data_IF_126047010548
#
_entry.id   IF_126047010548
#
_cell.length_a   1.000
_cell.length_b   1.000
_cell.length_c   1.000
_cell.angle_alpha   90.00
_cell.angle_beta   90.00
_cell.angle_gamma   90.00
#
_symmetry.space_group_name_H-M   'P 1'
#
loop_
_entity.id
_entity.type
_entity.pdbx_description
1 polymer ?
#
# COMPACT_ATOMS: atom_id res chain seq x y z
N UNK A 1 -6.02 50.73 72.59
CA UNK A 1 -7.54 51.34 72.22
C UNK A 1 -8.09 51.03 70.94
N UNK A 2 -9.02 50.89 70.06
CA UNK A 2 -10.55 50.52 70.49
C UNK A 2 -11.05 49.07 70.45
N UNK A 3 -12.41 49.04 70.49
CA UNK A 3 -13.08 47.28 70.46
C UNK A 3 -14.04 47.37 69.38
N UNK A 4 -14.55 45.92 69.23
CA UNK A 4 -15.81 45.70 69.20
C UNK A 4 -16.47 45.60 67.98
N UNK A 5 -17.38 44.92 67.81
CA UNK A 5 -17.70 43.36 67.93
C UNK A 5 -17.95 42.79 66.54
N UNK A 6 -18.57 41.17 67.29
CA UNK A 6 -19.21 39.86 66.47
C UNK A 6 -20.90 39.88 65.99
N UNK A 7 -20.68 39.26 64.63
CA UNK A 7 -21.69 38.49 63.80
C UNK A 7 -23.19 39.10 63.95
N UNK A 8 -24.00 38.28 63.02
CA UNK A 8 -24.03 37.49 61.56
C UNK A 8 -24.88 38.04 60.44
N UNK A 9 -25.22 36.90 59.35
CA UNK A 9 -25.93 36.64 58.30
C UNK A 9 -26.31 37.34 57.34
N UNK A 10 -26.70 36.57 56.21
CA UNK A 10 -27.53 36.64 54.97
C UNK A 10 -28.35 38.14 54.40
N UNK A 11 -27.94 38.26 53.29
CA UNK A 11 -29.10 38.63 52.63
C UNK A 11 -28.20 39.64 51.30
N UNK A 12 -28.96 39.23 50.29
CA UNK A 12 -28.65 39.15 48.69
C UNK A 12 -28.50 40.99 48.39
N UNK A 13 -27.70 41.04 48.01
CA UNK A 13 -27.53 42.22 46.92
C UNK A 13 -26.93 41.88 45.01
N UNK A 14 -27.83 41.96 44.51
CA UNK A 14 -27.79 41.81 43.01
C UNK A 14 -26.80 42.50 42.38
N UNK A 15 -26.25 42.23 40.83
CA UNK A 15 -25.62 42.52 40.09
C UNK A 15 -24.32 42.90 40.14
N UNK A 16 -23.25 42.25 39.23
CA UNK A 16 -22.84 42.40 37.78
C UNK A 16 -22.52 41.22 37.04
N UNK A 17 -22.95 41.55 35.71
CA UNK A 17 -22.83 40.92 34.78
C UNK A 17 -21.67 40.61 34.04
N UNK A 18 -21.07 39.95 33.49
CA UNK A 18 -19.86 39.61 33.07
C UNK A 18 -20.32 38.59 31.65
N UNK A 19 -21.03 38.84 30.71
CA UNK A 19 -21.02 37.85 29.69
C UNK A 19 -19.68 37.29 29.55
N UNK A 20 -19.03 36.36 29.75
CA UNK A 20 -18.00 35.57 29.25
C UNK A 20 -18.36 34.60 27.97
N UNK A 21 -18.47 34.88 26.64
CA UNK A 21 -19.11 34.69 25.64
C UNK A 21 -18.69 32.88 25.34
N UNK A 22 -18.60 32.20 26.12
CA UNK A 22 -18.71 30.49 25.80
C UNK A 22 -18.93 29.82 24.67
N UNK A 23 -19.92 30.67 23.30
CA UNK A 23 -20.22 30.09 22.61
C UNK A 23 -19.48 30.46 20.98
N UNK A 24 -18.52 31.16 20.86
CA UNK A 24 -18.08 30.65 19.28
C UNK A 24 -16.55 29.52 19.15
N UNK A 25 -16.65 28.46 20.01
CA UNK A 25 -15.79 27.75 19.94
C UNK A 25 -16.16 26.16 19.40
N UNK A 26 -17.77 26.49 19.64
CA UNK A 26 -18.38 24.94 19.41
C UNK A 26 -18.75 25.00 17.61
N UNK A 27 -19.33 26.32 17.06
CA UNK A 27 -19.61 26.72 16.06
C UNK A 27 -18.54 26.35 15.05
N UNK A 28 -17.04 26.46 15.50
CA UNK A 28 -16.23 26.36 14.30
C UNK A 28 -16.00 24.54 14.38
N UNK A 29 -16.05 24.25 15.26
CA UNK A 29 -15.70 22.47 15.27
C UNK A 29 -16.69 22.01 14.45
N UNK A 30 -17.73 22.79 14.87
CA UNK A 30 -19.19 21.59 13.89
C UNK A 30 -18.86 22.13 12.65
N UNK A 31 -18.66 23.09 12.21
CA UNK A 31 -18.56 23.64 10.61
C UNK A 31 -17.36 22.54 10.17
N UNK A 32 -16.24 22.17 10.79
CA UNK A 32 -15.17 21.49 9.80
C UNK A 32 -14.98 20.33 10.11
N UNK A 33 -15.97 19.72 11.12
CA UNK A 33 -16.40 18.58 11.27
C UNK A 33 -17.76 18.12 9.25
N UNK A 34 -18.01 18.99 9.60
CA UNK A 34 -19.21 19.16 8.52
C UNK A 34 -18.63 19.57 6.96
N UNK A 35 -17.66 19.79 6.46
CA UNK A 35 -16.69 20.11 5.36
C UNK A 35 -16.15 19.09 5.30
N UNK A 36 -15.59 18.25 6.38
CA UNK A 36 -14.87 17.27 6.13
C UNK A 36 -15.96 15.74 5.84
N UNK A 37 -16.79 15.40 6.10
CA UNK A 37 -17.99 14.70 5.71
C UNK A 37 -18.09 15.30 4.39
N UNK A 38 -18.74 16.25 3.67
CA UNK A 38 -18.87 16.49 2.40
C UNK A 38 -17.56 16.34 1.32
N UNK A 39 -16.49 16.52 1.74
CA UNK A 39 -15.54 16.14 1.27
C UNK A 39 -15.35 14.77 1.34
N UNK A 40 -15.27 14.00 2.32
CA UNK A 40 -15.68 12.51 2.15
C UNK A 40 -16.63 11.67 1.46
N UNK A 41 -17.49 12.28 1.50
CA UNK A 41 -19.20 11.97 0.68
C UNK A 41 -18.35 12.09 -0.87
N UNK A 42 -18.45 13.46 -1.04
CA UNK A 42 -17.90 13.48 -2.50
C UNK A 42 -16.59 12.68 -2.87
N UNK A 43 -15.75 12.36 -2.09
CA UNK A 43 -14.00 11.81 -2.57
C UNK A 43 -14.75 10.32 -2.83
N UNK A 44 -15.87 9.85 -2.00
CA UNK A 44 -16.32 8.26 -2.28
C UNK A 44 -17.32 8.20 -3.40
N UNK A 45 -17.85 9.22 -3.57
CA UNK A 45 -18.83 9.74 -4.97
C UNK A 45 -18.05 9.30 -6.17
N UNK A 46 -17.31 10.25 -5.97
CA UNK A 46 -16.48 10.24 -7.29
C UNK A 46 -15.62 9.08 -7.80
N UNK A 47 -14.77 8.13 -6.87
CA UNK A 47 -14.70 7.10 -7.07
C UNK A 47 -15.40 6.00 -7.26
N UNK A 48 -16.57 6.02 -7.05
CA UNK A 48 -17.39 5.21 -7.63
C UNK A 48 -18.14 5.55 -8.53
N UNK A 49 -17.81 6.77 -9.34
CA UNK A 49 -18.11 6.79 -10.33
C UNK A 49 -16.94 6.70 -12.05
N UNK A 50 -15.83 7.15 -11.46
CA UNK A 50 -14.59 6.14 -11.73
C UNK A 50 -14.83 5.00 -11.90
N UNK A 51 -15.47 3.92 -11.37
CA UNK A 51 -15.75 2.33 -11.57
C UNK A 51 -17.19 2.31 -12.05
N UNK A 52 -18.01 2.79 -12.17
CA UNK A 52 -19.15 2.07 -12.41
C UNK A 52 -19.51 2.65 -14.35
N UNK A 53 -18.58 3.34 -15.10
CA UNK A 53 -18.16 3.14 -16.27
C UNK A 53 -19.89 3.84 -17.18
N UNK A 54 -20.84 4.06 -16.46
CA UNK A 54 -21.78 4.66 -16.81
C UNK A 54 -22.27 6.21 -17.53
N UNK A 55 -21.55 7.11 -16.48
CA UNK A 55 -21.21 8.01 -16.69
C UNK A 55 -20.08 8.86 -16.77
N UNK A 56 -19.79 9.91 -17.80
CA UNK A 56 -18.91 10.67 -17.99
C UNK A 56 -18.29 11.73 -16.90
N UNK A 57 -16.89 11.75 -16.53
CA UNK A 57 -16.77 12.46 -15.07
C UNK A 57 -16.42 14.14 -16.12
N UNK A 58 -18.04 14.77 -15.32
CA UNK A 58 -18.05 16.48 -15.92
C UNK A 58 -16.60 16.97 -15.53
N UNK A 59 -16.57 18.54 -16.17
CA UNK A 59 -15.67 19.21 -16.04
C UNK A 59 -15.96 19.92 -14.34
N UNK A 60 -16.85 19.80 -13.89
CA UNK A 60 -17.33 20.71 -12.45
C UNK A 60 -16.18 19.50 -11.64
N UNK A 61 -16.71 18.23 -11.61
CA UNK A 61 -16.35 17.45 -10.84
C UNK A 61 -14.82 17.34 -10.70
N UNK A 62 -14.51 16.88 -12.07
CA UNK A 62 -12.73 17.01 -12.22
C UNK A 62 -11.93 18.71 -11.45
N UNK A 63 -12.69 19.74 -11.46
CA UNK A 63 -12.32 21.10 -11.21
C UNK A 63 -12.44 20.48 -9.46
N UNK A 64 -13.56 20.55 -8.94
CA UNK A 64 -13.69 20.04 -7.45
C UNK A 64 -12.94 18.76 -6.89
N UNK A 65 -12.80 17.95 -7.65
CA UNK A 65 -12.13 16.89 -7.26
C UNK A 65 -10.10 17.81 -7.06
N UNK A 66 -9.90 18.22 -7.83
CA UNK A 66 -8.52 19.11 -8.04
C UNK A 66 -8.31 20.21 -7.20
N UNK A 67 -9.56 20.99 -6.62
CA UNK A 67 -9.37 21.36 -5.33
C UNK A 67 -9.29 21.13 -4.27
N UNK A 68 -9.77 19.83 -3.59
CA UNK A 68 -9.77 19.13 -2.69
C UNK A 68 -8.68 18.54 -2.71
N UNK A 69 -7.72 17.98 -3.42
CA UNK A 69 -6.25 17.48 -4.10
C UNK A 69 -5.16 18.67 -3.38
N UNK A 70 -5.51 19.79 -4.11
CA UNK A 70 -4.88 20.82 -3.18
C UNK A 70 -4.84 21.13 -1.93
N UNK A 71 -5.38 20.77 -1.43
CA UNK A 71 -6.17 21.36 0.09
C UNK A 71 -4.57 21.31 1.02
N UNK A 72 -4.46 21.84 1.98
CA UNK A 72 -3.19 21.54 2.81
C UNK A 72 -3.42 20.63 4.11
N UNK A 73 -4.74 20.06 3.72
CA UNK A 73 -4.78 19.34 4.97
C UNK A 73 -4.59 17.91 4.63
N UNK A 74 -4.40 17.67 3.34
CA UNK A 74 -4.28 16.37 2.59
C UNK A 74 -5.31 15.51 2.12
N UNK A 75 -6.45 15.66 3.21
CA UNK A 75 -7.67 15.06 3.37
C UNK A 75 -8.42 14.45 1.82
N UNK A 76 -8.12 15.06 0.98
CA UNK A 76 -8.52 14.73 -0.64
C UNK A 76 -7.54 13.84 -0.93
N UNK A 77 -6.53 13.80 -0.77
CA UNK A 77 -5.29 12.84 -1.38
C UNK A 77 -5.55 11.29 -0.55
N UNK A 78 -6.03 11.62 0.74
CA UNK A 78 -5.58 10.73 1.39
C UNK A 78 -7.08 9.54 1.40
N UNK A 79 -8.37 10.03 1.11
CA UNK A 79 -9.57 9.66 0.96
C UNK A 79 -9.94 9.16 -0.13
N UNK A 80 -9.46 9.52 -1.38
CA UNK A 80 -8.92 8.98 -2.54
C UNK A 80 -8.13 7.72 -2.62
N UNK A 81 -6.74 7.96 -2.25
CA UNK A 81 -6.05 6.55 -1.83
C UNK A 81 -6.61 5.43 -1.70
N UNK A 82 -7.45 6.18 -0.23
CA UNK A 82 -8.12 4.96 0.78
C UNK A 82 -9.22 4.13 -0.02
N UNK A 83 -9.86 5.34 -1.15
CA UNK A 83 -11.39 4.56 -1.54
C UNK A 83 -10.88 3.83 -3.02
N UNK A 84 -9.53 4.28 -3.36
CA UNK A 84 -8.89 3.28 -4.90
C UNK A 84 -8.88 1.84 -4.09
N UNK A 85 -8.03 2.32 -3.40
CA UNK A 85 -7.45 0.82 -2.69
C UNK A 85 -8.38 -0.28 -2.05
N UNK A 86 -9.21 0.19 -1.67
CA UNK A 86 -10.74 -0.31 -1.39
C UNK A 86 -10.91 -1.25 -2.40
N UNK A 87 -11.06 -0.71 -3.74
CA UNK A 87 -12.01 -0.74 -5.02
C UNK A 87 -11.17 -2.46 -5.65
N UNK A 88 -9.87 -2.38 -4.95
CA UNK A 88 -8.82 -3.54 -5.49
C UNK A 88 -9.26 -4.38 -5.10
N UNK A 89 -9.99 -4.91 -3.62
CA UNK A 89 -10.98 -6.13 -3.59
C UNK A 89 -11.74 -6.55 -4.65
N UNK A 90 -12.68 -5.90 -5.40
CA UNK A 90 -13.36 -6.57 -6.15
C UNK A 90 -12.67 -6.62 -7.80
N UNK A 91 -12.27 -5.86 -7.95
CA UNK A 91 -11.65 -6.23 -9.53
C UNK A 91 -10.08 -5.91 -9.70
N UNK A 92 -8.79 -6.25 -10.26
CA UNK A 92 -7.59 -5.78 -10.81
C UNK A 92 -7.90 -5.40 -12.12
N UNK A 93 -8.50 -6.39 -12.96
CA UNK A 93 -8.69 -5.96 -14.43
C UNK A 93 -9.95 -4.65 -14.73
N UNK A 94 -9.43 -3.39 -14.95
CA UNK A 94 -11.10 -2.48 -15.16
C UNK A 94 -10.86 -2.18 -16.88
N UNK A 95 -12.39 -2.24 -17.16
CA UNK A 95 -12.41 -1.55 -18.79
C UNK A 95 -11.68 -0.38 -19.36
N UNK A 96 -11.09 -0.40 -20.24
CA UNK A 96 -10.05 0.55 -20.92
C UNK A 96 -10.81 2.34 -20.51
N UNK A 97 -11.96 2.43 -20.52
CA UNK A 97 -12.75 4.58 -19.86
C UNK A 97 -12.26 4.34 -18.41
N UNK A 98 -12.28 3.10 -17.94
CA UNK A 98 -11.63 3.18 -16.34
C UNK A 98 -10.68 3.48 -16.37
N UNK A 99 -9.53 2.60 -16.71
CA UNK A 99 -8.57 3.11 -16.74
C UNK A 99 -8.18 4.31 -17.00
N UNK A 100 -8.14 5.06 -18.08
CA UNK A 100 -7.77 6.25 -18.15
C UNK A 100 -8.07 7.57 -17.41
N UNK A 101 -9.43 7.27 -16.69
CA UNK A 101 -9.85 8.05 -15.48
C UNK A 101 -8.98 7.46 -14.40
N UNK A 102 -8.61 6.88 -14.23
CA UNK A 102 -7.77 6.21 -12.81
C UNK A 102 -6.05 6.84 -13.46
N UNK A 103 -5.99 6.70 -14.96
CA UNK A 103 -4.68 7.63 -14.92
C UNK A 103 -4.52 8.83 -15.02
N UNK A 104 -5.67 9.63 -15.37
CA UNK A 104 -5.42 11.06 -14.87
C UNK A 104 -6.20 11.11 -13.27
N UNK A 105 -6.75 10.68 -12.94
CA UNK A 105 -6.96 10.82 -11.36
C UNK A 105 -5.76 10.83 -10.47
N UNK A 106 -4.82 10.11 -11.01
CA UNK A 106 -3.54 9.38 -10.55
C UNK A 106 -2.93 10.46 -10.52
N UNK A 107 -2.83 11.02 -11.82
CA UNK A 107 -1.91 12.21 -11.96
C UNK A 107 -1.71 13.48 -11.27
N UNK A 108 -3.20 13.22 -11.15
CA UNK A 108 -3.72 14.49 -10.11
C UNK A 108 -3.04 14.94 -8.80
N UNK A 109 -3.44 13.71 -8.04
CA UNK A 109 -2.72 13.17 -6.86
C UNK A 109 -1.43 12.71 -6.79
N UNK A 110 -0.95 12.46 -7.58
CA UNK A 110 0.48 12.25 -7.34
C UNK A 110 1.35 13.98 -7.88
N UNK A 111 0.86 14.68 -8.42
CA UNK A 111 1.18 15.74 -8.35
C UNK A 111 0.93 16.96 -7.73
N UNK A 112 -0.15 16.43 -6.86
CA UNK A 112 -0.14 17.50 -5.16
C UNK A 112 0.43 16.97 -4.05
N UNK A 113 0.31 15.24 -3.96
CA UNK A 113 1.04 15.01 -3.47
C UNK A 113 2.62 15.11 -3.63
N UNK A 114 3.07 15.58 -4.88
CA UNK A 114 4.57 16.15 -4.79
C UNK A 114 4.92 17.29 -4.30
N UNK A 115 3.75 18.52 -4.68
CA UNK A 115 3.71 19.51 -4.17
C UNK A 115 3.80 20.32 -3.09
N UNK A 116 3.04 19.03 -1.99
CA UNK A 116 3.07 19.30 -0.51
C UNK A 116 3.88 18.55 0.18
N UNK A 117 4.97 17.98 -0.06
CA UNK A 117 5.18 16.50 0.50
C UNK A 117 4.42 15.66 1.16
N UNK A 118 3.07 15.40 0.51
CA UNK A 118 2.35 14.63 1.28
C UNK A 118 2.47 13.15 0.47
N UNK A 119 3.77 12.45 1.40
CA UNK A 119 4.01 10.84 0.75
C UNK A 119 3.05 9.76 1.00
N UNK A 120 2.28 9.89 1.91
CA UNK A 120 1.35 8.78 2.32
C UNK A 120 0.25 8.53 1.83
N UNK A 121 -0.32 8.98 0.98
CA UNK A 121 -1.31 8.60 -0.09
C UNK A 121 -0.49 8.10 -1.47
N UNK A 122 0.68 9.36 -1.74
CA UNK A 122 1.57 8.36 -2.65
C UNK A 122 1.96 7.36 -2.69
N UNK A 123 2.64 6.55 -1.38
CA UNK A 123 2.93 5.38 -1.88
C UNK A 123 2.20 4.47 -1.54
N UNK A 124 0.32 4.63 -1.29
CA UNK A 124 -0.59 3.92 -1.23
C UNK A 124 -0.69 4.06 -3.26
N UNK A 125 -0.73 5.08 -3.55
CA UNK A 125 -0.89 4.85 -5.04
C UNK A 125 0.42 4.20 -5.95
N UNK A 126 1.40 4.12 -5.42
CA UNK A 126 2.32 4.17 -5.66
C UNK A 126 2.56 2.26 -6.13
N UNK A 127 1.75 1.28 -4.84
CA UNK A 127 1.37 0.29 -5.04
C UNK A 127 0.61 -0.13 -6.08
N UNK A 128 -0.74 0.56 -6.20
CA UNK A 128 -1.84 0.40 -7.29
C UNK A 128 -1.62 0.48 -8.29
N UNK A 129 -0.17 1.37 -8.95
CA UNK A 129 0.10 1.36 -10.48
C UNK A 129 0.95 0.23 -10.82
N UNK A 130 1.09 -0.76 -10.07
CA UNK A 130 1.36 -2.52 -11.08
C UNK A 130 0.15 -3.07 -10.27
N UNK A 131 -1.30 -2.78 -9.78
CA UNK A 131 -2.05 -3.53 -9.58
C UNK A 131 -2.98 -3.48 -10.29
N UNK A 132 -3.65 -1.95 -11.02
CA UNK A 132 -4.97 -2.18 -11.77
C UNK A 132 -4.30 -1.99 -13.09
N UNK A 133 -4.75 -2.70 -14.38
CA UNK A 133 -4.67 -3.26 -15.36
C UNK A 133 -5.86 -3.07 -16.33
N UNK A 134 -5.52 -2.66 -17.93
CA UNK A 134 -6.74 -3.32 -19.05
C UNK A 134 -6.06 -4.13 -19.86
N UNK A 135 -6.88 -4.82 -20.37
CA UNK A 135 -6.47 -5.82 -21.79
C UNK A 135 -6.24 -5.03 -23.02
N UNK A 136 -5.10 -4.51 -23.17
CA UNK A 136 -4.96 -4.19 -24.69
C UNK A 136 -5.21 -5.00 -25.65
N UNK A 137 -5.42 -4.26 -26.80
CA UNK A 137 -5.71 -4.89 -27.99
C UNK A 137 -4.60 -5.90 -28.62
N UNK A 138 -4.00 -7.01 -28.77
CA UNK A 138 -2.93 -7.62 -29.31
C UNK A 138 -2.27 -6.86 -30.14
N UNK A 139 -1.14 -6.70 -30.03
CA UNK A 139 -0.31 -5.96 -30.94
C UNK A 139 -0.11 -6.75 -32.51
N UNK A 140 -0.35 -5.99 -33.40
CA UNK A 140 -1.30 -7.00 -34.36
C UNK A 140 -0.55 -5.72 -35.69
N UNK A 141 1.47 -5.83 -35.41
CA UNK A 141 1.81 -5.05 -36.87
C UNK A 141 3.25 -5.60 -36.59
N UNK A 142 4.19 -5.20 -37.64
CA UNK A 142 5.20 -5.83 -37.68
C UNK A 142 6.10 -4.79 -37.40
N UNK A 143 7.65 -5.44 -37.15
CA UNK A 143 8.48 -5.12 -36.88
C UNK A 143 9.17 -3.75 -37.29
N UNK A 144 8.98 -2.30 -36.96
CA UNK A 144 10.04 -1.27 -37.04
C UNK A 144 10.06 -0.32 -36.02
N UNK A 145 10.72 -0.89 -34.80
CA UNK A 145 11.72 0.22 -34.38
C UNK A 145 11.92 -0.45 -32.90
N UNK A 146 13.52 -0.76 -33.28
CA UNK A 146 14.05 -1.26 -31.79
C UNK A 146 14.17 -0.57 -30.71
N UNK A 147 13.10 -0.28 -29.61
CA UNK A 147 13.78 -0.50 -28.46
C UNK A 147 13.01 -1.40 -27.90
N UNK A 148 13.98 -2.54 -27.32
CA UNK A 148 14.22 -3.98 -26.98
C UNK A 148 12.84 -3.33 -25.58
N UNK A 149 11.95 -4.32 -25.48
CA UNK A 149 10.89 -4.37 -24.75
C UNK A 149 11.69 -4.71 -23.63
N UNK A 150 11.89 -3.65 -22.82
CA UNK A 150 11.94 -3.79 -20.87
C UNK A 150 10.92 -4.73 -20.72
N UNK A 151 11.58 -6.21 -20.14
CA UNK A 151 10.90 -7.39 -20.12
C UNK A 151 9.22 -7.41 -19.67
N UNK A 152 8.68 -7.73 -19.86
CA UNK A 152 6.94 -7.53 -19.91
C UNK A 152 6.69 -7.62 -18.17
N UNK A 153 6.16 -6.15 -17.67
CA UNK A 153 6.64 -5.91 -16.33
C UNK A 153 5.31 -7.23 -15.20
N UNK A 154 4.59 -8.07 -15.95
CA UNK A 154 4.62 -9.48 -15.32
C UNK A 154 5.62 -9.96 -14.98
N UNK A 155 6.39 -10.54 -15.96
CA UNK A 155 8.02 -11.11 -15.32
C UNK A 155 8.58 -10.26 -14.03
N UNK A 156 8.62 -8.48 -14.39
CA UNK A 156 9.44 -8.36 -13.16
C UNK A 156 8.75 -8.13 -11.87
N UNK A 157 7.48 -8.10 -11.74
CA UNK A 157 6.31 -8.30 -10.43
C UNK A 157 7.08 -9.98 -10.32
N UNK A 158 6.31 -10.59 -10.92
CA UNK A 158 7.36 -12.35 -10.74
C UNK A 158 8.70 -12.26 -9.88
N UNK A 159 9.56 -11.63 -10.65
CA UNK A 159 10.80 -11.90 -9.93
C UNK A 159 10.92 -10.92 -8.34
N UNK A 160 10.22 -9.89 -8.32
CA UNK A 160 9.88 -9.04 -6.93
C UNK A 160 9.57 -10.19 -6.09
N UNK A 161 8.46 -10.84 -6.44
CA UNK A 161 7.88 -11.86 -5.04
C UNK A 161 8.94 -13.07 -5.18
N UNK A 162 8.93 -13.38 -6.12
CA UNK A 162 10.06 -14.64 -5.84
C UNK A 162 11.27 -14.30 -4.89
N UNK A 163 11.89 -13.78 -5.58
CA UNK A 163 13.05 -12.80 -4.53
C UNK A 163 12.79 -12.57 -3.37
N UNK A 164 11.62 -11.63 -2.74
CA UNK A 164 11.21 -11.86 -1.53
C UNK A 164 10.83 -12.95 -0.58
N UNK A 165 10.17 -13.87 -1.55
CA UNK A 165 9.60 -15.20 -1.17
C UNK A 165 11.03 -16.06 -0.65
N UNK A 166 12.26 -15.98 -1.81
CA UNK A 166 13.16 -17.04 -1.51
C UNK A 166 14.12 -16.33 -0.56
N UNK A 167 14.75 -15.10 -0.60
CA UNK A 167 15.33 -14.17 0.26
C UNK A 167 15.06 -14.49 2.05
N UNK A 168 13.70 -14.09 2.62
CA UNK A 168 13.44 -14.17 3.94
C UNK A 168 13.70 -15.24 4.28
N UNK A 169 13.46 -16.74 3.46
CA UNK A 169 13.69 -17.82 4.02
C UNK A 169 15.34 -17.66 4.81
N UNK A 170 16.06 -17.23 3.60
CA UNK A 170 17.32 -17.49 3.77
C UNK A 170 17.84 -16.43 5.06
N UNK A 171 17.23 -15.44 5.16
CA UNK A 171 17.64 -13.93 6.14
C UNK A 171 17.01 -14.36 7.37
N UNK A 172 15.68 -15.29 7.67
CA UNK A 172 15.49 -16.34 8.55
C UNK A 172 16.41 -17.33 8.96
N UNK A 173 17.09 -17.98 8.05
CA UNK A 173 18.27 -19.11 8.39
C UNK A 173 19.42 -18.62 8.82
N UNK A 174 20.09 -17.58 7.94
CA UNK A 174 21.08 -17.00 8.39
C UNK A 174 21.59 -16.45 9.68
N UNK A 175 20.27 -15.86 10.39
CA UNK A 175 20.31 -15.36 11.71
C UNK A 175 19.51 -16.42 13.01
N UNK A 176 19.66 -17.64 12.53
CA UNK A 176 19.26 -18.86 13.34
C UNK A 176 20.43 -19.68 13.04
N UNK A 177 21.57 -19.63 12.31
CA UNK A 177 23.16 -20.45 12.45
C UNK A 177 23.94 -19.27 13.16
N UNK A 178 23.39 -18.02 13.64
CA UNK A 178 23.85 -17.23 13.99
C UNK A 178 24.08 -17.44 15.53
N UNK A 179 22.59 -18.20 15.91
CA UNK A 179 21.71 -18.46 16.64
C UNK A 179 22.42 -19.57 17.75
N UNK A 180 23.03 -20.19 16.43
CA UNK A 180 23.51 -21.91 17.07
C UNK A 180 24.95 -21.68 17.20
N UNK A 181 25.65 -20.82 17.66
CA UNK A 181 26.54 -20.84 18.55
C UNK A 181 26.66 -20.83 20.06
N UNK A 182 25.48 -20.46 20.29
CA UNK A 182 24.95 -21.03 22.12
C UNK A 182 23.70 -21.79 22.01
N UNK A 183 23.63 -22.68 22.00
CA UNK A 183 23.23 -24.45 21.98
C UNK A 183 21.68 -24.39 22.89
N UNK A 184 21.04 -25.08 22.42
CA UNK A 184 19.99 -26.17 22.81
C UNK A 184 19.09 -25.74 23.97
N UNK A 185 17.83 -25.42 23.50
CA UNK A 185 16.82 -26.61 23.99
C UNK A 185 15.34 -26.19 22.96
N UNK A 186 14.54 -27.11 22.64
CA UNK A 186 13.32 -27.64 22.16
C UNK A 186 12.10 -26.29 22.34
N UNK A 187 11.59 -25.77 21.28
CA UNK A 187 10.04 -26.08 20.56
C UNK A 187 9.21 -26.21 21.36
N UNK A 188 9.04 -24.89 20.96
CA UNK A 188 7.34 -24.69 20.64
C UNK A 188 6.49 -23.95 20.02
N UNK A 189 6.76 -24.36 18.67
CA UNK A 189 5.85 -23.25 17.86
C UNK A 189 4.85 -24.01 17.48
N UNK A 190 3.51 -23.24 18.75
CA UNK A 190 2.43 -22.67 17.63
C UNK A 190 1.95 -22.33 16.85
N UNK A 191 2.11 -23.28 15.98
CA UNK A 191 1.53 -22.89 14.38
C UNK A 191 0.29 -23.21 13.49
N UNK A 192 -1.08 -22.26 13.97
CA UNK A 192 -2.37 -22.15 13.77
C UNK A 192 -2.62 -22.34 11.80
N UNK A 193 -2.24 -23.61 11.37
CA UNK A 193 -2.61 -23.63 9.92
C UNK A 193 -4.31 -24.63 10.20
N UNK A 194 -4.91 -24.09 9.61
CA UNK A 194 -6.52 -24.64 9.85
C UNK A 194 -6.44 -25.42 8.55
N UNK A 195 -6.65 -26.73 8.51
CA UNK A 195 -6.49 -28.19 7.46
C UNK A 195 -7.87 -28.02 6.90
N UNK A 196 -7.42 -28.21 5.58
CA UNK A 196 -7.87 -28.64 4.37
C UNK A 196 -8.33 -29.91 3.89
N UNK A 197 -9.85 -30.50 4.48
CA UNK A 197 -10.37 -31.37 4.23
C UNK A 197 -10.60 -32.34 3.44
N UNK A 198 -10.60 -34.05 3.34
CA UNK A 198 -10.37 -35.22 3.11
C UNK A 198 -10.73 -35.78 1.86
N UNK A 199 -10.30 -36.66 1.10
CA UNK A 199 -10.33 -36.80 -0.25
C UNK A 199 -11.25 -38.10 -0.25
N UNK A 200 -12.22 -38.07 -1.49
CA UNK A 200 -13.16 -39.25 -1.43
C UNK A 200 -12.61 -40.73 -2.75
N UNK A 201 -12.51 -41.94 -2.64
CA UNK A 201 -12.21 -42.43 -4.04
C UNK A 201 -13.51 -42.97 -4.68
N UNK A 202 -12.29 -43.78 -5.79
CA UNK A 202 -13.49 -44.46 -7.19
C UNK A 202 -14.31 -45.07 -6.64
N UNK A 203 -15.42 -45.47 -7.85
CA UNK A 203 -15.75 -46.43 -8.35
C UNK A 203 -16.16 -46.71 -9.76
N UNK A 204 -15.95 -47.88 -10.69
CA UNK A 204 -16.52 -48.01 -11.98
C UNK A 204 -17.29 -49.01 -11.77
N UNK A 205 -17.65 -49.68 -13.40
CA UNK A 205 -18.87 -50.28 -14.13
C UNK A 205 -19.66 -49.33 -14.77
N UNK A 206 -20.50 -49.49 -15.33
CA UNK A 206 -19.90 -50.27 -17.22
C UNK A 206 -21.20 -50.18 -17.98
N UNK A 207 -20.91 -50.80 -19.32
CA UNK A 207 -21.13 -50.26 -20.73
C UNK A 207 -22.55 -50.06 -20.99
N UNK A 208 -22.90 -49.42 -22.43
CA UNK A 208 -24.06 -49.55 -23.10
C UNK A 208 -24.13 -48.39 -24.32
N UNK A 209 -24.32 -48.93 -25.16
CA UNK A 209 -24.41 -48.03 -26.70
C UNK A 209 -25.89 -48.42 -27.23
N UNK A 210 -26.53 -48.35 -28.44
CA UNK A 210 -25.19 -46.79 -29.49
C UNK A 210 -27.27 -46.29 -29.72
N UNK A 211 -26.72 -44.84 -30.56
CA UNK A 211 -27.63 -44.40 -32.19
C UNK A 211 -28.84 -43.15 -31.43
N UNK A 212 -29.27 -42.41 -32.22
CA UNK A 212 -29.13 -41.69 -33.42
C UNK A 212 -29.59 -40.29 -33.34
N UNK A 213 -28.44 -39.38 -33.99
CA UNK A 213 -28.74 -37.98 -34.53
C UNK A 213 -30.09 -37.41 -34.41
N UNK A 214 -30.57 -36.13 -34.59
CA UNK A 214 -29.44 -34.62 -35.41
C UNK A 214 -30.20 -33.37 -34.95
N UNK A 215 -29.42 -31.78 -34.69
CA UNK A 215 -29.24 -30.67 -34.66
C UNK A 215 -30.16 -29.83 -33.56
N UNK A 216 -28.93 -28.70 -33.25
CA UNK A 216 -28.86 -27.53 -33.86
C UNK A 216 -27.90 -27.03 -32.85
N UNK A 217 -26.71 -26.53 -33.18
CA UNK A 217 -25.61 -25.94 -33.08
C UNK A 217 -26.11 -24.24 -32.53
N UNK A 218 -26.72 -24.45 -31.05
CA UNK A 218 -26.11 -22.87 -29.92
C UNK A 218 -25.44 -23.26 -29.88
N UNK A 219 -24.15 -22.07 -30.33
CA UNK A 219 -22.92 -21.78 -29.97
C UNK A 219 -22.73 -21.10 -28.57
N UNK A 220 -23.15 -22.04 -27.48
CA UNK A 220 -22.42 -21.09 -26.53
C UNK A 220 -21.50 -20.85 -26.47
N UNK A 221 -21.38 -19.70 -25.87
CA UNK A 221 -20.11 -18.75 -25.80
C UNK A 221 -19.24 -19.32 -24.66
N UNK A 222 -17.56 -19.64 -24.92
CA UNK A 222 -17.06 -20.78 -23.47
C UNK A 222 -15.98 -18.94 -23.30
N UNK A 223 -15.94 -19.25 -21.90
CA UNK A 223 -15.81 -18.31 -21.06
C UNK A 223 -13.68 -18.14 -21.49
N UNK A 224 -13.45 -18.90 -22.11
CA UNK A 224 -11.92 -18.76 -22.25
C UNK A 224 -11.75 -17.85 -23.71
N UNK A 225 -12.14 -17.48 -24.05
CA UNK A 225 -11.87 -16.55 -24.96
C UNK A 225 -11.32 -15.09 -24.62
N UNK A 226 -11.72 -15.09 -23.72
CA UNK A 226 -11.40 -13.03 -22.99
C UNK A 226 -10.04 -13.01 -22.43
N UNK A 227 -8.72 -13.70 -22.84
CA UNK A 227 -7.85 -13.78 -22.50
C UNK A 227 -6.32 -13.44 -24.03
N UNK A 228 -6.77 -12.77 -25.07
CA UNK A 228 -5.70 -12.81 -25.89
C UNK A 228 -4.88 -11.06 -25.63
N UNK A 229 -5.51 -10.88 -25.10
CA UNK A 229 -4.75 -9.33 -24.90
C UNK A 229 -3.21 -9.18 -23.94
N UNK A 230 -2.79 -7.99 -24.05
CA UNK A 230 -1.53 -7.76 -23.31
C UNK A 230 -1.96 -6.82 -22.20
N UNK A 231 -1.81 -7.09 -20.97
CA UNK A 231 -1.68 -6.60 -19.34
C UNK A 231 -1.53 -4.78 -19.69
N UNK A 232 -1.94 -4.00 -19.78
CA UNK A 232 -1.15 -2.70 -19.45
C UNK A 232 -1.35 -2.37 -18.22
N UNK A 233 -0.61 -1.98 -17.45
CA UNK A 233 -0.63 -1.58 -15.98
C UNK A 233 -0.99 -0.11 -15.69
N UNK A 234 -1.25 0.82 -14.89
CA UNK A 234 -1.16 1.65 -14.70
C UNK A 234 0.20 2.70 -14.45
N UNK A 235 1.30 1.52 -14.17
CA UNK A 235 2.17 1.91 -14.03
C UNK A 235 2.99 2.39 -14.99
N UNK A 236 2.38 1.88 -16.46
CA UNK A 236 3.07 2.11 -17.85
C UNK A 236 3.09 3.63 -17.92
N UNK A 237 1.90 4.60 -17.07
CA UNK A 237 1.19 5.83 -17.80
C UNK A 237 1.87 6.80 -16.56
N UNK A 238 1.59 6.15 -15.19
CA UNK A 238 2.42 7.36 -14.28
C UNK A 238 4.02 6.95 -13.60
N UNK A 239 4.43 6.26 -14.46
CA UNK A 239 6.32 5.87 -13.96
C UNK A 239 7.12 7.37 -13.88
N UNK A 240 6.20 8.13 -15.21
CA UNK A 240 7.44 9.56 -15.31
C UNK A 240 6.78 10.45 -14.04
N UNK A 241 6.24 10.88 -13.33
CA UNK A 241 5.45 11.56 -12.10
C UNK A 241 7.36 11.94 -11.44
N UNK A 242 6.97 13.14 -11.42
CA UNK A 242 7.81 13.34 -10.66
C UNK A 242 8.54 12.98 -9.15
N UNK A 243 7.20 12.80 -8.38
CA UNK A 243 7.11 12.45 -7.08
C UNK A 243 8.28 11.02 -6.57
N UNK A 244 8.20 9.80 -7.96
CA UNK A 244 8.97 9.23 -7.80
C UNK A 244 10.60 9.27 -7.81
N UNK A 245 10.78 10.58 -8.13
CA UNK A 245 12.35 10.89 -9.03
C UNK A 245 13.04 11.26 -7.54
N UNK A 246 12.10 11.98 -6.57
CA UNK A 246 12.49 11.90 -5.26
C UNK A 246 12.95 11.51 -3.87
N UNK A 247 14.16 11.78 -3.40
CA UNK A 247 14.87 10.67 -2.26
C UNK A 247 13.81 10.65 -1.11
N UNK A 248 13.45 12.29 -0.71
CA UNK A 248 12.09 12.94 0.36
C UNK A 248 11.16 11.56 0.29
N UNK A 249 10.44 10.99 -1.05
CA UNK A 249 9.73 10.07 -0.89
C UNK A 249 9.57 9.17 -0.87
N UNK A 250 11.11 8.19 -0.87
CA UNK A 250 11.42 6.92 -0.34
C UNK A 250 11.80 6.59 0.73
N UNK A 251 12.73 7.58 1.33
CA UNK A 251 13.03 8.04 2.43
C UNK A 251 11.72 8.00 3.40
N UNK A 252 10.71 8.81 3.18
CA UNK A 252 8.97 9.25 4.02
C UNK A 252 8.46 7.75 4.17
N UNK A 253 8.19 7.14 2.80
CA UNK A 253 7.89 5.93 2.46
C UNK A 253 8.22 4.70 2.78
N UNK A 254 9.36 4.60 3.01
CA UNK A 254 10.36 3.74 3.66
C UNK A 254 10.27 3.37 4.88
N UNK A 255 9.76 4.69 5.59
CA UNK A 255 10.19 4.65 7.19
C UNK A 255 8.73 4.71 7.45
N UNK A 256 7.76 4.98 6.66
CA UNK A 256 6.19 4.64 7.35
C UNK A 256 5.86 3.08 6.79
N UNK A 257 6.63 2.20 5.75
CA UNK A 257 6.17 0.97 5.86
C UNK A 257 7.05 0.31 6.97
N UNK A 258 7.86 0.39 7.28
CA UNK A 258 8.96 -0.55 8.58
C UNK A 258 7.74 0.24 9.54
N UNK A 259 7.99 1.22 9.98
CA UNK A 259 6.50 1.66 11.37
C UNK A 259 5.76 0.82 11.47
N UNK A 260 5.34 0.40 10.34
CA UNK A 260 3.84 -0.02 9.94
C UNK A 260 3.91 -1.21 9.86
N UNK A 261 4.58 -1.90 10.09
CA UNK A 261 4.98 -3.58 9.95
C UNK A 261 5.26 -4.10 11.42
N UNK A 262 6.49 -2.86 12.22
CA UNK A 262 6.69 -3.14 13.19
C UNK A 262 5.29 -3.40 14.54
N UNK A 263 4.65 -2.09 14.26
CA UNK A 263 3.27 -2.20 14.88
C UNK A 263 1.97 -3.12 14.65
N UNK A 264 2.17 -3.72 13.10
CA UNK A 264 1.46 -4.79 13.88
C UNK A 264 1.98 -6.18 13.87
N UNK A 265 3.27 -6.36 14.47
CA UNK A 265 3.88 -7.66 14.51
C UNK A 265 4.16 -7.41 16.31
N UNK A 266 4.39 -5.96 16.59
CA UNK A 266 4.87 -6.20 18.19
C UNK A 266 4.39 -4.64 18.44
N UNK A 267 3.33 -4.51 19.21
CA UNK A 267 2.50 -3.74 20.05
C UNK A 267 3.36 -3.69 21.58
N UNK A 268 4.66 -3.85 21.49
CA UNK A 268 5.78 -3.77 22.45
C UNK A 268 4.72 -2.13 23.51
N UNK A 269 4.38 -2.32 24.53
CA UNK A 269 4.28 -1.16 25.47
C UNK A 269 5.81 -1.48 26.48
N UNK A 270 5.92 0.53 26.46
CA UNK A 270 7.39 0.57 27.47
C UNK A 270 7.30 -0.59 28.60
N UNK A 271 6.36 -1.04 29.47
CA UNK A 271 6.20 -2.14 30.74
C UNK A 271 6.76 -3.15 29.99
N UNK A 272 6.30 -4.13 28.95
CA UNK A 272 6.48 -4.92 28.44
C UNK A 272 7.98 -5.44 28.64
N UNK A 273 8.90 -4.11 28.10
CA UNK A 273 10.49 -4.33 28.04
C UNK A 273 11.03 -4.18 28.78
N UNK A 274 10.92 -3.80 29.91
CA UNK A 274 11.48 -4.36 31.52
C UNK A 274 11.28 -5.51 32.48
N UNK A 275 10.33 -6.50 31.79
CA UNK A 275 9.70 -8.28 32.12
C UNK A 275 10.47 -8.92 31.27
N UNK A 276 11.33 -8.22 29.54
CA UNK A 276 11.60 -9.17 28.33
C UNK A 276 13.23 -9.65 29.41
N UNK A 277 12.98 -10.66 28.73
CA UNK A 277 14.33 -11.77 29.47
C UNK A 277 15.52 -11.17 28.16
N UNK A 278 16.56 -11.78 28.22
CA UNK A 278 17.99 -11.22 27.23
C UNK A 278 17.78 -11.89 25.63
N UNK A 279 16.93 -12.93 25.69
CA UNK A 279 16.85 -13.81 24.74
C UNK A 279 15.38 -12.82 24.19
N UNK A 280 14.07 -12.64 24.65
CA UNK A 280 13.05 -11.92 23.68
C UNK A 280 13.65 -10.46 23.11
N UNK A 281 14.69 -9.65 24.01
CA UNK A 281 15.19 -8.64 23.57
C UNK A 281 15.49 -8.55 21.97
N UNK A 282 16.55 -9.50 22.01
CA UNK A 282 17.63 -10.25 21.13
C UNK A 282 16.70 -10.57 19.74
N UNK A 283 15.85 -11.48 19.92
CA UNK A 283 14.70 -12.12 19.21
C UNK A 283 14.11 -10.43 18.73
N UNK A 284 14.07 -9.88 19.80
CA UNK A 284 12.82 -8.62 19.05
C UNK A 284 13.72 -7.63 18.28
N UNK A 285 15.14 -7.52 18.30
CA UNK A 285 16.24 -7.10 17.61
C UNK A 285 16.53 -7.56 15.96
N UNK A 286 16.56 -8.95 15.95
CA UNK A 286 16.91 -9.62 14.70
C UNK A 286 14.85 -9.57 14.25
N UNK A 287 14.25 -9.29 14.76
CA UNK A 287 12.82 -9.07 14.48
C UNK A 287 12.43 -7.78 13.59
N UNK A 288 12.65 -7.15 14.56
CA UNK A 288 13.38 -5.23 13.77
C UNK A 288 14.28 -5.29 12.48
N UNK A 289 15.36 -6.01 12.58
CA UNK A 289 16.22 -6.20 11.59
C UNK A 289 15.87 -6.74 10.38
N UNK A 290 14.70 -8.01 10.21
CA UNK A 290 14.33 -8.59 9.57
C UNK A 290 12.95 -7.97 8.38
N UNK A 291 11.92 -7.28 9.33
CA UNK A 291 11.73 -5.92 8.83
C UNK A 291 12.52 -5.08 7.66
N UNK A 292 13.46 -4.72 8.58
CA UNK A 292 14.34 -3.78 7.66
C UNK A 292 14.53 -4.24 6.50
N UNK A 293 15.08 -5.61 6.44
CA UNK A 293 15.90 -6.02 5.49
C UNK A 293 14.59 -6.50 4.15
N UNK A 294 13.39 -6.92 4.94
CA UNK A 294 12.39 -7.30 3.57
C UNK A 294 11.64 -5.89 2.95
N UNK A 295 11.78 -4.86 3.46
CA UNK A 295 11.07 -3.25 3.22
C UNK A 295 12.10 -2.68 1.97
N UNK A 296 13.20 -3.22 2.83
CA UNK A 296 14.31 -2.50 1.38
C UNK A 296 14.92 -3.56 0.33
N UNK A 297 14.37 -4.49 0.29
CA UNK A 297 14.30 -5.69 -0.86
C UNK A 297 13.41 -5.26 -1.56
N UNK A 298 11.78 -4.53 -1.27
CA UNK A 298 10.80 -4.44 -1.79
C UNK A 298 10.86 -2.96 -2.39
N UNK A 299 11.60 -2.17 -1.53
CA UNK A 299 11.92 -0.51 -1.81
C UNK A 299 12.86 -0.41 -3.19
N UNK A 300 13.76 -1.01 -2.90
CA UNK A 300 15.17 -0.83 -3.95
C UNK A 300 14.62 -1.59 -5.53
N UNK A 301 13.84 -2.69 -5.08
CA UNK A 301 13.29 -3.57 -6.57
C UNK A 301 12.34 -2.22 -7.05
N UNK A 302 11.19 -1.78 -6.42
CA UNK A 302 10.33 -0.71 -6.88
C UNK A 302 10.93 0.73 -7.19
N UNK A 303 12.33 1.14 -6.88
CA UNK A 303 12.82 2.50 -7.09
C UNK A 303 13.08 1.84 -8.33
N UNK A 304 14.20 1.23 -9.26
CA UNK A 304 14.69 0.33 -10.11
C UNK A 304 13.53 0.30 -11.00
N UNK A 305 12.27 -0.23 -10.90
CA UNK A 305 10.92 -0.11 -11.64
C UNK A 305 10.35 1.52 -11.65
N UNK A 306 10.64 2.55 -11.10
CA UNK A 306 10.12 3.29 -11.50
C UNK A 306 11.19 4.51 -11.93
N UNK A 307 12.46 3.42 -12.72
CA UNK A 307 13.84 3.70 -13.15
C UNK A 307 14.60 4.97 -12.70
N UNK A 308 14.82 4.88 -11.25
CA UNK A 308 15.62 5.31 -10.55
C UNK A 308 17.03 4.61 -10.80
N UNK A 309 17.98 5.73 -10.74
CA UNK A 309 19.24 4.95 -11.61
C UNK A 309 20.55 3.69 -10.34
N UNK A 310 20.69 2.53 -10.77
CA UNK A 310 21.44 2.11 -9.70
C UNK A 310 22.45 2.64 -8.55
N UNK A 311 23.04 3.73 -8.82
CA UNK A 311 23.65 4.51 -7.77
C UNK A 311 22.20 5.09 -7.25
N UNK A 312 21.45 5.93 -7.11
CA UNK A 312 20.54 6.12 -6.42
C UNK A 312 19.94 4.90 -5.57
N UNK A 313 19.91 4.03 -6.08
CA UNK A 313 19.39 2.70 -5.21
C UNK A 313 20.52 2.16 -4.24
N UNK A 314 22.10 2.26 -4.69
CA UNK A 314 22.62 2.00 -3.80
C UNK A 314 23.21 3.31 -2.91
N UNK A 315 22.61 4.33 -2.74
CA UNK A 315 23.12 5.24 -1.78
C UNK A 315 21.88 5.26 -1.04
N UNK A 316 20.62 4.72 -1.49
CA UNK A 316 19.28 4.73 -0.48
C UNK A 316 19.85 3.37 0.20
N UNK A 317 20.11 2.43 -0.30
CA UNK A 317 20.18 1.00 0.66
C UNK A 317 20.95 1.23 1.66
N UNK A 318 22.29 1.94 1.58
CA UNK A 318 23.82 1.94 1.82
C UNK A 318 23.29 3.05 3.37
N UNK A 319 22.61 3.79 2.96
CA UNK A 319 21.96 4.32 4.46
C UNK A 319 21.04 3.92 5.10
N UNK A 320 19.74 3.08 4.66
CA UNK A 320 19.08 2.57 5.22
C UNK A 320 19.50 1.04 6.13
N UNK A 321 20.45 0.67 5.32
CA UNK A 321 21.40 -0.27 5.96
C UNK A 321 22.09 -0.14 7.11
N UNK A 322 22.34 1.18 7.51
CA UNK A 322 23.22 1.66 8.56
C UNK A 322 22.04 1.96 9.80
N UNK A 323 20.72 2.46 9.16
CA UNK A 323 19.58 2.95 10.15
C UNK A 323 18.96 2.00 10.66
N UNK A 324 18.89 0.56 10.08
CA UNK A 324 18.37 -0.21 10.32
C UNK A 324 19.02 -1.91 10.77
N UNK A 325 20.64 -1.30 11.05
CA UNK A 325 21.64 -2.28 11.77
C UNK A 325 21.35 -4.07 10.64
N UNK A 326 21.44 -3.81 9.57
CA UNK A 326 21.63 -5.07 8.38
C UNK A 326 23.02 -5.39 8.78
N UNK A 327 23.31 -6.39 8.64
CA UNK A 327 25.21 -7.11 8.60
C UNK A 327 25.36 -7.67 7.45
N UNK A 328 26.37 -7.85 7.43
CA UNK A 328 27.19 -7.61 6.25
C UNK A 328 26.69 -8.63 4.83
N UNK A 329 25.83 -9.90 5.46
CA UNK A 329 25.17 -10.90 4.34
C UNK A 329 24.04 -9.89 3.85
N UNK A 330 23.44 -9.32 4.56
CA UNK A 330 21.76 -8.96 4.04
C UNK A 330 22.27 -8.01 3.41
N UNK A 331 23.05 -6.73 3.77
CA UNK A 331 23.47 -5.84 2.72
C UNK A 331 24.03 -6.33 1.82
N UNK A 332 24.97 -7.47 1.73
CA UNK A 332 25.25 -7.96 0.13
C UNK A 332 24.39 -8.66 -0.35
N UNK A 333 23.54 -9.29 -0.04
CA UNK A 333 22.27 -10.08 -0.66
C UNK A 333 21.04 -9.25 -1.19
N UNK A 334 21.19 -7.50 -0.45
CA UNK A 334 20.49 -6.43 -1.64
C UNK A 334 21.10 -5.71 -2.41
N UNK A 335 22.27 -5.83 -1.92
CA UNK A 335 23.38 -5.11 -3.61
C UNK A 335 23.21 -5.46 -4.52
N UNK A 336 23.70 -7.20 -4.00
CA UNK A 336 23.91 -8.26 -5.39
C UNK A 336 22.08 -8.10 -6.48
N UNK A 337 21.32 -7.96 -5.45
CA UNK A 337 19.67 -7.81 -6.01
C UNK A 337 19.29 -6.47 -7.17
N UNK A 338 20.07 -5.27 -6.44
CA UNK A 338 20.27 -4.61 -7.35
C UNK A 338 21.20 -4.33 -8.44
N UNK A 339 22.15 -5.21 -8.38
CA UNK A 339 23.33 -5.34 -9.54
C UNK A 339 22.49 -6.34 -10.31
N UNK A 340 21.84 -7.24 -10.15
CA UNK A 340 21.16 -8.23 -11.41
C UNK A 340 19.88 -7.20 -11.79
N UNK A 341 18.99 -6.71 -11.47
CA UNK A 341 17.98 -6.54 -11.47
C UNK A 341 18.47 -4.55 -12.45
N UNK A 342 19.39 -3.74 -12.05
CA UNK A 342 19.86 -3.07 -13.47
C UNK A 342 19.98 -3.25 -13.93
N UNK A 343 20.55 -5.05 -14.58
CA UNK A 343 21.43 -4.96 -16.15
C UNK A 343 19.51 -5.57 -16.98
N UNK A 344 18.50 -5.97 -16.08
CA UNK A 344 17.55 -6.40 -17.20
C UNK A 344 16.58 -4.85 -17.61
#
# INVERSE_FOLDING_TARGET
>A
MGESPSHPSWGQYRRSSSNESFSSNQSADSAKDEELLELREFMRGYVEKIFSGGEDLDQEEKAKFGEYCSSENGKGREWFARYVSAQRCNSKCVSEPTFYRLVQSFAVVLFECHQMDDFGPAKNLMTMCFTYYHIGKPHLLPMESKEKPTGSIDSYLKSANSWLAEKKDIAERLLKNTSAKTENVKGFFGLETKPKGPPVRRSEEEEGRPQEKPRKTVTVCSPEEERKGEKIYLYTHLKQQPIWHTLRFWNAAFFDAVHCERRKRSPTTRERWCHMTQEERDDSLRFNENITFGQLGTFTHNMLAFGLNKKLCNDFLKKQAVIGNLDEEQYKLLSDHIEQMATE
#
